data_IF_746452578036
#
_entry.id   IF_746452578036
#
_cell.length_a   1.000
_cell.length_b   1.000
_cell.length_c   1.000
_cell.angle_alpha   90.00
_cell.angle_beta   90.00
_cell.angle_gamma   90.00
#
_symmetry.space_group_name_H-M   'P 1'
#
loop_
_entity.id
_entity.type
_entity.pdbx_description
1 polymer ?
#
# COMPACT_ATOMS: atom_id res chain seq x y z
N UNK A 1 9.68 0.01 -5.64
CA UNK A 1 8.38 -0.22 -4.70
C UNK A 1 7.20 -0.76 -6.03
N UNK A 2 6.76 -1.76 -6.01
CA UNK A 2 5.24 -1.67 -6.59
C UNK A 2 3.91 -1.95 -5.92
N UNK A 3 2.82 -1.08 -6.54
CA UNK A 3 1.81 -1.24 -5.49
C UNK A 3 0.43 -1.72 -6.82
N UNK A 4 -0.55 -3.04 -6.21
CA UNK A 4 -1.24 -3.24 -6.75
C UNK A 4 -2.77 -3.52 -6.00
N UNK A 5 -3.84 -3.37 -6.49
CA UNK A 5 -4.80 -3.52 -5.77
C UNK A 5 -5.06 -4.98 -5.73
N UNK A 6 -4.52 -5.67 -6.54
CA UNK A 6 -5.08 -7.32 -6.36
C UNK A 6 -4.45 -8.00 -5.76
N UNK A 7 -2.78 -7.56 -5.43
CA UNK A 7 -1.59 -8.18 -4.64
C UNK A 7 -0.87 -7.46 -3.72
N UNK A 8 -1.16 -6.37 -3.51
CA UNK A 8 -0.84 -5.00 -2.55
C UNK A 8 0.33 -4.57 -2.88
N UNK A 9 1.39 -4.79 -1.86
CA UNK A 9 2.95 -4.01 -2.11
C UNK A 9 3.31 -5.04 -2.16
N UNK A 10 4.41 -4.88 -3.02
CA UNK A 10 6.24 -5.66 -3.27
C UNK A 10 6.96 -4.80 -3.34
N UNK A 11 7.94 -4.86 -3.05
CA UNK A 11 9.44 -4.18 -2.18
C UNK A 11 10.59 -5.49 -2.35
N UNK A 12 11.37 -4.50 -3.49
CA UNK A 12 12.94 -5.16 -2.62
C UNK A 12 13.84 -4.37 -2.68
N UNK A 13 14.93 -4.66 -1.66
CA UNK A 13 15.73 -4.53 -1.43
C UNK A 13 17.22 -4.86 -1.55
N UNK A 14 18.27 -4.57 -2.05
CA UNK A 14 19.70 -5.53 -2.29
C UNK A 14 20.53 -4.71 -1.76
N UNK A 15 21.24 -5.00 -0.79
CA UNK A 15 21.89 -4.73 0.08
C UNK A 15 22.90 -6.01 0.71
N UNK A 16 24.01 -5.40 0.76
CA UNK A 16 25.28 -6.45 1.21
C UNK A 16 25.27 -7.81 0.26
N UNK A 17 25.00 -7.68 -1.16
CA UNK A 17 24.56 -9.33 -1.77
C UNK A 17 23.41 -9.85 -0.81
N UNK A 18 22.51 -9.42 -0.31
CA UNK A 18 21.11 -10.34 0.31
C UNK A 18 20.53 -9.42 -0.53
N UNK A 19 19.14 -10.05 -0.90
CA UNK A 19 17.79 -9.55 -1.79
C UNK A 19 16.63 -9.50 -0.30
N UNK A 20 16.33 -8.07 0.31
CA UNK A 20 15.86 -8.46 0.89
C UNK A 20 14.11 -8.02 0.37
N UNK A 21 13.16 -9.08 0.36
CA UNK A 21 11.70 -8.85 -0.70
C UNK A 21 10.77 -8.52 0.86
N UNK A 22 9.75 -7.64 0.85
CA UNK A 22 8.90 -7.64 1.67
C UNK A 22 7.41 -7.29 0.41
N UNK A 23 6.16 -8.48 1.06
CA UNK A 23 5.38 -8.22 0.33
C UNK A 23 4.06 -8.08 1.28
N UNK A 24 3.12 -7.79 1.40
CA UNK A 24 1.68 -7.44 1.96
C UNK A 24 0.83 -7.37 0.92
N UNK A 25 -0.49 -7.77 1.53
CA UNK A 25 -2.00 -8.35 0.52
C UNK A 25 -2.56 -6.92 1.14
N UNK A 26 -3.34 -6.90 0.29
CA UNK A 26 -4.20 -5.16 0.41
C UNK A 26 -5.03 -5.71 1.25
N UNK A 27 -5.69 -7.17 0.73
CA UNK A 27 -7.07 -7.64 1.45
C UNK A 27 -7.25 -8.35 2.40
N UNK A 28 -5.76 -8.98 2.84
CA UNK A 28 -5.68 -10.12 4.01
C UNK A 28 -5.03 -9.41 5.15
N UNK A 29 -3.90 -7.92 5.01
CA UNK A 29 -3.19 -7.39 5.95
C UNK A 29 -2.07 -8.29 6.07
N UNK A 30 -2.08 -9.71 5.64
CA UNK A 30 -0.67 -10.13 5.32
C UNK A 30 0.70 -9.91 4.99
N UNK A 31 1.45 -9.84 6.04
CA UNK A 31 3.30 -9.24 5.35
C UNK A 31 4.39 -10.42 5.63
N UNK A 32 4.64 -10.65 4.64
CA UNK A 32 5.81 -11.31 4.63
C UNK A 32 7.06 -10.82 4.20
N UNK A 33 8.42 -11.05 5.11
CA UNK A 33 9.93 -10.20 4.97
C UNK A 33 10.07 -11.53 4.26
N UNK A 34 10.76 -11.88 3.30
CA UNK A 34 11.97 -13.11 2.79
C UNK A 34 13.33 -11.92 2.22
N UNK A 35 14.29 -13.07 2.60
CA UNK A 35 15.30 -12.71 2.62
C UNK A 35 16.32 -13.60 1.14
N UNK A 36 16.31 -13.48 0.12
CA UNK A 36 17.15 -14.00 -0.78
C UNK A 36 18.85 -14.15 -0.72
N UNK A 37 19.60 -15.08 -0.58
CA UNK A 37 20.97 -15.45 -0.28
C UNK A 37 21.49 -16.66 -1.14
N UNK A 38 21.81 -15.84 -2.36
CA UNK A 38 22.57 -16.88 -3.69
C UNK A 38 20.96 -17.17 -4.12
N UNK A 39 21.06 -18.54 -4.21
CA UNK A 39 19.67 -19.58 -4.79
C UNK A 39 18.89 -19.73 -3.74
N UNK A 40 19.03 -19.32 -2.33
CA UNK A 40 18.38 -19.72 -1.34
C UNK A 40 17.12 -18.83 -0.54
N UNK A 41 15.69 -18.41 -1.31
CA UNK A 41 14.83 -17.65 -0.48
C UNK A 41 14.39 -18.41 1.13
N UNK A 42 14.55 -17.47 2.11
CA UNK A 42 13.80 -17.81 3.44
C UNK A 42 12.80 -16.38 3.68
N UNK A 43 11.81 -16.97 4.70
CA UNK A 43 11.21 -16.04 5.24
C UNK A 43 11.46 -15.98 6.44
N UNK A 44 11.66 -14.84 7.03
CA UNK A 44 12.53 -14.31 8.20
C UNK A 44 11.33 -13.54 8.77
N UNK A 45 10.09 -13.13 8.10
CA UNK A 45 8.86 -12.62 9.06
C UNK A 45 7.58 -12.71 8.24
N UNK A 46 6.52 -12.61 9.06
CA UNK A 46 5.57 -13.50 8.40
C UNK A 46 4.53 -12.59 9.79
N UNK A 47 4.00 -11.77 9.28
CA UNK A 47 3.05 -10.63 10.27
C UNK A 47 1.66 -10.82 9.72
N UNK A 48 0.67 -10.64 10.36
CA UNK A 48 -1.16 -9.89 9.59
C UNK A 48 -1.36 -8.62 10.33
N UNK A 49 -1.08 -7.69 9.59
CA UNK A 49 -1.41 -6.06 10.27
C UNK A 49 -2.62 -5.34 9.23
N UNK A 50 -3.08 -4.58 9.77
CA UNK A 50 -4.07 -3.73 9.14
C UNK A 50 -3.66 -2.20 9.55
N UNK A 51 -2.33 -2.12 10.07
CA UNK A 51 -1.76 -1.26 10.84
C UNK A 51 -1.18 0.25 10.05
N UNK A 52 -1.04 1.09 10.41
CA UNK A 52 -0.04 2.09 9.47
C UNK A 52 1.12 2.24 9.50
N UNK A 53 1.46 1.51 10.77
CA UNK A 53 3.04 1.21 10.82
C UNK A 53 3.36 -0.55 11.68
N UNK A 54 4.22 -0.88 10.56
CA UNK A 54 4.54 -2.53 11.03
C UNK A 54 5.87 -2.92 11.10
N UNK A 55 6.66 -3.18 12.17
CA UNK A 55 8.15 -3.32 12.24
C UNK A 55 8.19 -4.77 12.19
N UNK A 56 9.10 -5.20 11.09
CA UNK A 56 10.23 -6.23 10.71
C UNK A 56 11.24 -6.63 11.53
N UNK A 57 11.48 -6.55 12.82
CA UNK A 57 13.02 -7.11 13.13
C UNK A 57 13.21 -8.59 12.74
N UNK A 58 14.31 -9.01 12.06
CA UNK A 58 14.88 -9.89 11.69
C UNK A 58 16.11 -10.12 11.92
N UNK A 59 17.34 -11.58 11.95
CA UNK A 59 18.53 -11.43 12.02
C UNK A 59 19.13 -12.27 10.89
N UNK A 60 20.03 -11.37 9.61
CA UNK A 60 21.14 -11.98 8.46
C UNK A 60 22.02 -11.63 8.56
N UNK A 61 22.94 -12.93 8.24
CA UNK A 61 23.98 -12.62 8.01
C UNK A 61 25.09 -11.83 9.24
N UNK A 62 24.50 -12.39 10.33
CA UNK A 62 24.98 -11.26 11.60
C UNK A 62 25.18 -10.26 11.78
N UNK A 63 23.90 -9.39 11.44
CA UNK A 63 23.41 -7.91 11.61
C UNK A 63 22.00 -8.34 12.33
N UNK A 64 21.65 -7.36 13.01
CA UNK A 64 20.36 -6.79 13.15
C UNK A 64 19.60 -6.21 12.04
N UNK A 65 18.39 -6.72 10.96
CA UNK A 65 17.87 -5.49 10.55
C UNK A 65 16.55 -5.68 11.23
N UNK A 66 16.27 -4.66 10.35
CA UNK A 66 14.27 -4.02 11.12
C UNK A 66 13.93 -3.41 9.60
N UNK A 67 12.67 -4.49 9.15
CA UNK A 67 12.15 -3.51 8.31
C UNK A 67 10.36 -2.73 8.65
N UNK A 68 10.65 -1.57 8.82
CA UNK A 68 9.55 -1.07 8.70
C UNK A 68 8.51 -0.36 7.42
N UNK A 69 6.88 -0.77 7.54
CA UNK A 69 6.13 -0.30 6.76
C UNK A 69 5.74 1.21 6.90
N UNK A 70 5.71 2.25 6.78
CA UNK A 70 5.37 3.35 7.55
C UNK A 70 3.94 3.99 6.33
N UNK A 71 2.96 3.45 6.63
CA UNK A 71 1.64 4.24 5.59
C UNK A 71 1.05 5.68 6.00
N UNK A 72 1.43 6.69 4.96
CA UNK A 72 0.14 8.11 5.68
C UNK A 72 -1.10 7.81 4.52
N UNK A 73 -1.77 8.91 4.42
CA UNK A 73 -2.30 9.35 3.53
C UNK A 73 -1.85 8.98 2.45
N UNK A 74 -2.09 9.11 1.46
CA UNK A 74 -1.54 9.27 -0.11
C UNK A 74 0.06 8.69 -0.53
N UNK A 75 0.85 8.12 1.03
CA UNK A 75 1.79 7.77 0.75
C UNK A 75 2.18 6.23 1.25
N UNK A 76 3.05 5.48 0.81
CA UNK A 76 3.37 4.34 1.72
C UNK A 76 4.98 4.26 1.58
N UNK A 77 5.61 4.64 2.56
CA UNK A 77 7.25 4.42 3.12
C UNK A 77 7.62 3.16 3.41
N UNK A 78 9.09 2.21 2.80
CA UNK A 78 9.28 1.18 3.89
C UNK A 78 10.54 1.71 3.94
N UNK A 79 11.23 1.44 5.19
CA UNK A 79 12.34 2.11 6.01
C UNK A 79 13.06 0.58 6.38
N UNK A 80 14.57 0.17 5.91
CA UNK A 80 15.27 -0.69 6.06
C UNK A 80 16.32 -0.23 6.91
N UNK A 81 16.63 -0.84 8.21
CA UNK A 81 17.26 -0.35 9.53
C UNK A 81 18.36 -1.54 9.34
N UNK A 82 19.50 -1.43 9.51
CA UNK A 82 20.91 -2.55 9.48
C UNK A 82 21.48 -1.73 11.41
N UNK A 83 21.77 -2.59 12.23
CA UNK A 83 22.07 -2.62 13.34
C UNK A 83 21.63 -1.16 14.26
N UNK A 84 20.60 -0.59 14.22
CA UNK A 84 19.93 0.71 14.26
C UNK A 84 19.88 1.90 13.06
N UNK A 85 20.49 1.38 11.83
CA UNK A 85 20.82 2.82 11.48
C UNK A 85 20.30 2.41 10.14
N UNK A 86 19.73 3.61 9.38
CA UNK A 86 18.65 3.73 8.52
C UNK A 86 19.54 3.41 6.67
N UNK A 87 19.82 2.27 6.06
CA UNK A 87 20.41 1.83 5.85
C UNK A 87 19.74 2.32 3.58
N UNK A 88 18.65 1.99 3.99
CA UNK A 88 17.88 2.10 2.63
C UNK A 88 16.47 2.87 3.23
N UNK A 89 15.84 3.27 2.05
CA UNK A 89 14.14 3.57 2.24
C UNK A 89 13.38 3.97 0.55
N UNK A 90 12.67 3.00 0.43
CA UNK A 90 11.78 3.08 -0.85
C UNK A 90 10.41 3.99 -0.34
N UNK A 91 10.25 4.93 -1.15
CA UNK A 91 8.80 5.79 -1.08
C UNK A 91 7.92 5.70 -2.26
N UNK A 92 6.90 5.16 -1.98
CA UNK A 92 5.71 5.42 -2.79
C UNK A 92 4.86 6.60 -2.44
N UNK A 93 4.80 7.60 -3.22
CA UNK A 93 4.15 8.86 -2.98
C UNK A 93 2.90 9.06 -4.37
N UNK A 94 1.73 8.45 -4.18
CA UNK A 94 0.48 8.91 -5.21
C UNK A 94 0.40 10.59 -5.29
N UNK A 95 0.83 11.22 -6.32
CA UNK A 95 0.70 12.38 -6.30
C UNK A 95 -1.05 12.65 -6.84
N UNK A 96 -1.53 11.57 -6.53
CA UNK A 96 -3.55 11.61 -7.06
C UNK A 96 -4.12 12.53 -6.22
N UNK A 97 -3.54 12.49 -4.93
CA UNK A 97 -4.19 13.95 -3.76
C UNK A 97 -3.05 14.69 -3.83
N UNK A 98 -3.15 15.73 -4.98
CA UNK A 98 -2.66 16.76 -5.11
C UNK A 98 -3.21 18.00 -4.17
N UNK A 99 -2.49 17.66 -2.62
CA UNK A 99 -3.34 18.87 -1.76
C UNK A 99 -1.97 20.60 -2.41
N UNK A 100 -2.68 21.63 -2.05
CA UNK A 100 -2.02 22.88 -2.59
C UNK A 100 -1.17 23.09 -1.84
N UNK A 101 0.28 22.75 -2.25
CA UNK A 101 1.13 23.09 -0.97
C UNK A 101 1.31 24.43 -0.54
N UNK A 102 0.10 25.30 -0.93
CA UNK A 102 -0.01 26.62 -0.72
C UNK A 102 -0.82 26.54 0.31
N UNK A 103 -2.01 26.09 0.52
CA UNK A 103 -3.29 26.32 1.21
C UNK A 103 -3.38 24.79 2.51
N UNK A 104 -3.09 23.71 1.94
CA UNK A 104 -3.40 22.65 2.70
C UNK A 104 -5.19 21.68 2.54
N UNK A 105 -5.52 23.05 1.51
CA UNK A 105 -7.24 22.31 0.85
C UNK A 105 -7.14 21.21 -0.22
N UNK A 106 -7.94 20.19 0.29
CA UNK A 106 -8.45 19.33 -0.33
C UNK A 106 -8.72 19.83 -2.16
N UNK A 107 -7.81 19.97 -3.19
CA UNK A 107 -8.87 19.81 -4.31
C UNK A 107 -10.04 19.31 -4.36
N UNK A 108 -10.96 19.88 -4.14
CA UNK A 108 -12.68 19.71 -4.16
C UNK A 108 -13.01 19.47 -5.76
N UNK A 109 -12.07 20.35 -6.85
CA UNK A 109 -12.57 20.51 -8.03
C UNK A 109 -12.01 19.13 -8.41
N UNK A 110 -10.95 18.74 -8.45
CA UNK A 110 -10.62 17.52 -8.78
C UNK A 110 -11.27 15.54 -8.29
N UNK A 111 -11.84 16.25 -6.93
CA UNK A 111 -12.38 15.20 -5.84
C UNK A 111 -13.77 14.78 -6.79
N UNK A 112 -14.19 16.17 -7.20
CA UNK A 112 -15.71 16.23 -7.57
C UNK A 112 -15.78 15.70 -9.12
N UNK A 113 -14.93 15.72 -9.73
CA UNK A 113 -14.49 15.20 -11.18
C UNK A 113 -14.41 13.78 -10.92
N UNK A 114 -13.74 13.00 -10.29
CA UNK A 114 -13.46 11.54 -10.17
C UNK A 114 -14.69 11.05 -9.45
N UNK A 115 -15.89 11.64 -8.03
CA UNK A 115 -16.44 11.21 -8.14
C UNK A 115 -18.10 11.20 -8.58
N UNK A 116 -17.82 12.18 -9.90
CA UNK A 116 -19.27 12.32 -10.95
C UNK A 116 -19.55 11.21 -12.07
N UNK A 117 -18.38 10.66 -11.93
CA UNK A 117 -18.54 9.09 -13.11
C UNK A 117 -19.42 7.64 -12.07
N UNK A 118 -19.22 7.74 -11.04
CA UNK A 118 -19.78 6.90 -10.00
C UNK A 118 -20.89 6.92 -9.79
N UNK A 119 -21.16 8.46 -9.30
CA UNK A 119 -22.59 9.14 -9.17
C UNK A 119 -23.21 9.08 -10.72
N UNK A 120 -22.96 9.29 -11.79
CA UNK A 120 -23.94 9.38 -12.78
C UNK A 120 -24.34 7.53 -12.86
N UNK A 121 -23.26 6.66 -12.86
CA UNK A 121 -23.62 5.35 -12.64
C UNK A 121 -24.66 4.93 -11.77
N UNK A 122 -24.11 5.46 -10.53
CA UNK A 122 -25.81 4.89 -9.60
C UNK A 122 -26.63 5.82 -9.96
N UNK A 123 -27.20 6.91 -10.26
CA UNK A 123 -28.33 7.89 -10.53
C UNK A 123 -28.88 7.28 -11.49
N UNK A 124 -28.17 6.59 -12.52
CA UNK A 124 -28.57 5.79 -13.52
C UNK A 124 -29.26 3.83 -13.50
N UNK A 125 -28.13 3.71 -12.37
CA UNK A 125 -29.32 1.79 -11.86
C UNK A 125 -30.36 2.52 -11.17
N UNK A 126 -30.14 3.72 -9.77
CA UNK A 126 -31.38 3.81 -8.97
C UNK A 126 -32.47 4.92 -10.15
N UNK A 127 -32.66 4.97 -11.02
CA UNK A 127 -33.44 5.56 -11.43
C UNK A 127 -34.18 4.32 -12.37
N UNK A 128 -33.31 3.47 -13.19
CA UNK A 128 -33.62 2.13 -13.55
C UNK A 128 -34.59 1.19 -12.41
N UNK A 129 -33.43 0.84 -11.39
CA UNK A 129 -34.34 0.05 -10.24
C UNK A 129 -36.05 0.87 -10.05
N UNK A 130 -36.03 2.49 -10.18
CA UNK A 130 -37.66 3.03 -9.42
C UNK A 130 -38.08 2.74 -10.71
N UNK A 131 -37.72 2.58 -11.62
CA UNK A 131 -38.96 2.41 -12.86
C UNK A 131 -39.10 1.06 -12.83
N UNK A 132 -38.46 0.10 -12.68
CA UNK A 132 -38.56 -1.40 -12.10
C UNK A 132 -40.34 -1.81 -11.69
N UNK A 133 -39.30 -1.20 -10.37
CA UNK A 133 -40.31 -1.06 -9.05
C UNK A 133 -41.82 -0.50 -9.49
N UNK A 134 -41.73 0.51 -10.34
CA UNK A 134 -42.87 1.35 -10.20
C UNK A 134 -43.70 0.94 -11.42
N UNK A 135 -42.99 0.02 -12.32
CA UNK A 135 -43.88 -0.82 -13.12
C UNK A 135 -44.62 -1.77 -12.68
N UNK A 136 -44.13 -2.46 -11.68
CA UNK A 136 -44.49 -4.01 -10.66
C UNK A 136 -45.50 -3.35 -9.78
N UNK A 137 -45.52 -2.64 -9.81
CA UNK A 137 -46.81 -1.76 -8.45
C UNK A 137 -48.02 -1.01 -9.42
N UNK A 138 -48.37 -0.92 -10.47
CA UNK A 138 -49.15 -0.81 -10.83
C UNK A 138 -50.13 -2.13 -12.00
#
# INVERSE_FOLDING_TARGET
MQITARSGIECWFDVDGIVVRYWASAWTGREIVSVVEGETERVVSDKRSFGFHTPHDFDVAGHRYRLELQMKLGSAELRLFRDGELIDSDLYADETIRLDPATGRLDWHFALRKLFVPMLAGLVVGLGFGYLVGGLLK
#
